data_IF_406975763766
#
_entry.id   IF_406975763766
#
_cell.length_a   1.000
_cell.length_b   1.000
_cell.length_c   1.000
_cell.angle_alpha   90.00
_cell.angle_beta   90.00
_cell.angle_gamma   90.00
#
_symmetry.space_group_name_H-M   'P 1'
#
loop_
_entity.id
_entity.type
_entity.pdbx_description
1 polymer ?
#
# COMPACT_ATOMS: atom_id res chain seq x y z
N UNK A 1 -28.50 4.92 6.11
CA UNK A 1 -27.93 4.39 5.12
C UNK A 1 -26.43 3.98 5.12
N UNK A 2 -26.10 5.71 5.16
CA UNK A 2 -24.78 5.90 5.74
C UNK A 2 -23.90 5.06 6.21
N UNK A 3 -24.43 4.64 7.52
CA UNK A 3 -24.10 3.61 8.87
C UNK A 3 -23.61 2.80 8.32
N UNK A 4 -24.04 1.84 7.20
CA UNK A 4 -24.09 0.66 6.73
C UNK A 4 -22.58 1.05 5.65
N UNK A 5 -22.09 2.04 5.34
CA UNK A 5 -21.01 2.19 4.17
C UNK A 5 -20.53 2.50 5.46
N UNK A 6 -19.70 2.76 6.43
CA UNK A 6 -19.07 3.16 7.60
C UNK A 6 -18.58 1.70 8.00
N UNK A 7 -19.76 1.12 8.37
CA UNK A 7 -19.69 -0.59 8.28
C UNK A 7 -18.83 -1.50 7.78
N UNK A 8 -19.52 -1.44 6.51
CA UNK A 8 -18.78 -1.77 5.26
C UNK A 8 -17.24 -1.52 5.10
N UNK A 9 -17.34 -0.56 5.65
CA UNK A 9 -15.36 -0.20 5.41
C UNK A 9 -14.48 -0.76 6.57
N UNK A 10 -15.38 -0.82 7.97
CA UNK A 10 -14.81 -1.12 9.48
C UNK A 10 -14.37 -2.59 8.99
N UNK A 11 -15.63 -3.64 8.34
CA UNK A 11 -15.29 -4.75 8.47
C UNK A 11 -14.72 -5.49 7.39
N UNK A 12 -13.69 -4.78 7.09
CA UNK A 12 -12.94 -5.75 6.17
C UNK A 12 -11.52 -5.29 6.69
N UNK A 13 -10.42 -6.44 6.03
CA UNK A 13 -9.34 -6.13 6.43
C UNK A 13 -8.62 -5.35 5.52
N UNK A 14 -7.90 -4.28 6.48
CA UNK A 14 -6.98 -3.53 6.62
C UNK A 14 -5.30 -3.39 6.81
N UNK A 15 -4.56 -2.90 5.65
CA UNK A 15 -2.88 -2.71 6.04
C UNK A 15 -3.20 -0.88 5.86
N UNK A 16 -3.35 -0.38 7.17
CA UNK A 16 -3.54 1.27 7.01
C UNK A 16 -3.02 1.46 8.79
N UNK A 17 -2.56 2.64 8.64
CA UNK A 17 -2.40 3.26 9.84
C UNK A 17 -3.73 3.30 10.22
N UNK A 18 -4.24 3.27 11.32
CA UNK A 18 -5.25 3.04 12.29
C UNK A 18 -5.84 4.82 12.14
N UNK A 19 -5.03 5.74 12.46
CA UNK A 19 -5.65 7.01 12.86
C UNK A 19 -6.03 7.83 11.30
N UNK A 20 -5.50 7.20 10.22
CA UNK A 20 -6.12 7.43 9.34
C UNK A 20 -7.48 6.63 8.65
N UNK A 21 -7.61 5.50 9.48
CA UNK A 21 -8.49 4.78 9.11
C UNK A 21 -10.13 5.35 9.42
N UNK A 22 -10.00 5.90 11.06
CA UNK A 22 -10.50 7.17 12.14
C UNK A 22 -10.74 8.33 10.72
N UNK A 23 -9.87 8.67 10.59
CA UNK A 23 -10.33 9.84 9.84
C UNK A 23 -11.51 9.52 8.89
N UNK A 24 -10.89 8.63 7.87
CA UNK A 24 -11.81 8.12 7.19
C UNK A 24 -13.27 8.22 7.59
N UNK A 25 -13.43 7.62 8.58
CA UNK A 25 -14.71 7.00 9.44
C UNK A 25 -15.54 8.97 9.80
N UNK A 26 -14.59 9.06 10.42
CA UNK A 26 -15.16 10.99 10.50
C UNK A 26 -15.35 11.57 9.21
N UNK A 27 -15.18 11.50 8.63
CA UNK A 27 -15.26 11.64 6.90
C UNK A 27 -17.00 11.17 6.77
N UNK A 28 -17.01 10.06 6.46
CA UNK A 28 -18.04 9.05 6.04
C UNK A 28 -19.41 9.82 6.89
N UNK A 29 -19.12 9.41 8.87
CA UNK A 29 -19.91 10.05 9.75
C UNK A 29 -20.42 11.20 9.45
N UNK A 30 -19.18 12.46 9.18
CA UNK A 30 -20.28 13.73 8.82
C UNK A 30 -20.98 13.93 7.61
N UNK A 31 -20.60 13.45 6.31
CA UNK A 31 -21.64 12.87 5.18
C UNK A 31 -22.80 11.91 5.67
N UNK A 32 -23.02 11.03 6.18
CA UNK A 32 -23.85 10.39 6.87
C UNK A 32 -25.22 11.38 7.70
N UNK A 33 -24.36 12.22 8.77
CA UNK A 33 -25.56 13.52 9.03
C UNK A 33 -25.92 14.77 8.26
N UNK A 34 -25.57 14.54 7.25
CA UNK A 34 -25.67 15.65 5.54
C UNK A 34 -24.51 16.41 5.68
N UNK A 35 -23.61 16.87 6.55
CA UNK A 35 -22.76 17.17 6.28
C UNK A 35 -21.96 17.33 4.81
N UNK A 36 -21.42 18.48 4.20
CA UNK A 36 -20.49 19.11 3.05
C UNK A 36 -19.38 18.95 3.41
N UNK A 37 -18.06 18.21 2.60
CA UNK A 37 -16.99 18.44 2.81
C UNK A 37 -16.65 19.22 1.21
N UNK A 38 -16.46 20.72 1.20
CA UNK A 38 -16.12 21.23 0.19
C UNK A 38 -14.92 20.25 -0.92
N UNK A 39 -15.38 20.21 -1.88
CA UNK A 39 -13.93 19.79 -3.29
C UNK A 39 -12.44 20.66 -2.62
N UNK A 40 -12.45 21.70 -2.35
CA UNK A 40 -11.61 22.47 -1.52
C UNK A 40 -10.80 21.84 -0.62
N UNK A 41 -11.40 20.99 -0.07
CA UNK A 41 -10.76 21.03 1.54
C UNK A 41 -10.52 19.20 1.20
N UNK A 42 -10.86 18.59 0.47
CA UNK A 42 -10.42 17.40 -0.03
C UNK A 42 -8.88 17.43 -0.94
N UNK A 43 -9.23 18.59 -1.95
CA UNK A 43 -8.01 18.90 -2.84
C UNK A 43 -6.77 19.39 -1.81
N UNK A 44 -7.19 20.45 -1.14
CA UNK A 44 -6.07 21.08 0.02
C UNK A 44 -5.33 19.79 0.73
N UNK A 45 -6.65 18.46 1.44
CA UNK A 45 -5.55 17.76 2.32
C UNK A 45 -4.81 16.43 1.51
N UNK A 46 -5.01 16.84 -0.20
CA UNK A 46 -3.98 16.01 -1.05
C UNK A 46 -3.62 16.72 -1.27
N UNK A 47 -3.16 17.95 -1.24
CA UNK A 47 -2.14 18.79 -1.90
C UNK A 47 -1.79 19.30 -3.71
N UNK A 48 -3.49 18.64 -4.18
CA UNK A 48 -3.45 18.76 -5.44
C UNK A 48 -2.35 18.05 -6.14
N UNK A 49 -1.61 17.10 -5.36
CA UNK A 49 -1.02 15.55 -5.99
C UNK A 49 -1.89 14.32 -6.85
N UNK A 50 -1.46 14.69 -8.01
CA UNK A 50 -1.92 13.56 -9.05
C UNK A 50 -1.42 11.87 -8.83
N UNK A 51 -2.32 11.10 -7.73
CA UNK A 51 -1.92 10.08 -7.80
C UNK A 51 -2.11 8.91 -8.54
N UNK A 52 -1.25 7.62 -8.82
CA UNK A 52 -1.40 6.55 -9.73
C UNK A 52 -1.37 7.26 -11.41
N UNK A 53 -0.90 8.49 -11.82
CA UNK A 53 -0.51 8.71 -13.25
C UNK A 53 0.94 9.03 -13.41
N UNK A 54 1.16 8.29 -14.46
CA UNK A 54 2.70 7.99 -14.97
C UNK A 54 3.20 9.55 -15.18
N UNK A 55 4.35 10.03 -14.70
CA UNK A 55 4.91 11.07 -14.67
C UNK A 55 6.40 10.48 -15.49
N UNK A 56 6.90 11.22 -16.05
CA UNK A 56 8.58 11.45 -16.59
C UNK A 56 9.70 12.46 -16.84
N UNK A 57 10.19 12.23 -16.15
CA UNK A 57 12.05 13.03 -15.61
C UNK A 57 12.70 12.62 -16.65
N UNK A 58 13.06 12.56 -17.61
CA UNK A 58 14.09 12.50 -18.92
C UNK A 58 13.89 11.07 -18.55
N UNK A 59 14.71 10.61 -18.92
CA UNK A 59 14.42 8.31 -18.92
C UNK A 59 14.08 7.70 -17.68
N UNK A 60 14.00 8.10 -16.66
CA UNK A 60 13.21 7.62 -15.78
C UNK A 60 11.50 7.96 -15.40
N UNK A 61 10.90 7.03 -15.03
CA UNK A 61 9.17 7.12 -15.26
C UNK A 61 8.98 7.23 -13.57
N UNK A 62 8.29 8.33 -13.25
CA UNK A 62 7.79 8.31 -11.76
C UNK A 62 6.16 8.31 -11.53
N UNK A 63 6.07 6.86 -10.78
CA UNK A 63 4.81 6.51 -10.39
C UNK A 63 4.76 7.07 -9.09
N UNK A 64 3.57 8.39 -9.11
CA UNK A 64 3.27 8.71 -7.82
C UNK A 64 2.28 7.50 -6.81
N UNK A 65 2.54 7.41 -5.62
CA UNK A 65 1.01 6.95 -4.72
C UNK A 65 1.10 7.80 -3.50
N UNK A 66 0.21 8.66 -3.18
CA UNK A 66 0.60 9.11 -2.30
C UNK A 66 -1.63 8.96 -2.05
N UNK A 67 -1.57 8.85 -0.59
CA UNK A 67 -2.59 8.86 0.43
C UNK A 67 -3.00 7.14 0.45
N UNK A 68 -4.45 7.02 0.66
CA UNK A 68 -4.74 5.60 0.45
C UNK A 68 -5.07 5.09 -0.49
N UNK A 69 -4.54 3.73 -0.59
CA UNK A 69 -4.23 2.76 -1.25
C UNK A 69 -5.50 2.04 -1.74
N UNK A 70 -6.60 1.71 -2.37
CA UNK A 70 -7.88 1.14 -2.38
C UNK A 70 -7.53 -0.04 -3.93
N UNK A 71 -8.56 -0.92 -3.54
CA UNK A 71 -7.94 -1.96 -4.88
C UNK A 71 -8.53 -1.32 -6.15
N UNK A 72 -9.99 -0.75 -6.26
CA UNK A 72 -10.37 -0.14 -7.69
C UNK A 72 -10.45 1.48 -7.39
N UNK A 73 -10.17 1.93 -9.00
CA UNK A 73 -11.04 3.41 -8.79
C UNK A 73 -11.74 3.21 -8.23
N UNK A 74 -12.96 4.43 -7.46
CA UNK A 74 -14.27 4.72 -7.12
C UNK A 74 -14.60 5.83 -6.46
N UNK A 75 -15.39 6.32 -5.92
CA UNK A 75 -15.99 7.38 -4.81
C UNK A 75 -14.91 7.29 -3.61
N UNK A 76 -14.61 6.10 -2.90
CA UNK A 76 -14.02 6.08 -2.19
C UNK A 76 -12.54 6.82 -2.52
N UNK A 77 -11.75 6.36 -3.40
CA UNK A 77 -10.44 7.12 -3.90
C UNK A 77 -10.18 8.71 -4.55
N UNK A 78 -11.79 9.25 -4.39
CA UNK A 78 -11.89 10.21 -5.18
C UNK A 78 -12.28 11.05 -3.76
N UNK A 79 -12.59 11.03 -2.51
CA UNK A 79 -13.07 11.13 -1.49
C UNK A 79 -12.00 11.57 -0.47
N UNK A 80 -11.04 10.40 -0.55
CA UNK A 80 -10.08 9.99 0.58
C UNK A 80 -8.94 10.53 -0.05
N UNK A 81 -8.67 11.16 -1.21
CA UNK A 81 -7.16 11.73 -2.46
C UNK A 81 -6.40 10.45 -2.21
N UNK A 82 -6.91 9.55 -2.39
CA UNK A 82 -6.04 7.82 -2.47
C UNK A 82 -5.48 7.44 -4.02
N UNK A 83 -5.20 6.54 -4.07
CA UNK A 83 -4.84 5.99 -5.39
C UNK A 83 -5.03 4.52 -5.15
N UNK A 84 -5.59 4.12 -6.20
CA UNK A 84 -5.82 2.40 -6.38
C UNK A 84 -4.54 1.46 -6.82
N UNK A 85 -4.27 0.49 -6.67
CA UNK A 85 -4.11 -0.46 -7.12
C UNK A 85 -3.89 -0.61 -8.79
N UNK A 86 -5.54 -0.47 -9.30
CA UNK A 86 -5.18 -1.05 -10.77
C UNK A 86 -4.22 0.43 -11.16
N UNK A 87 -4.52 1.85 -11.04
CA UNK A 87 -3.91 2.78 -11.21
C UNK A 87 -2.55 2.34 -11.45
N UNK A 88 -2.31 2.36 -10.24
CA UNK A 88 -0.20 2.07 -9.89
C UNK A 88 -0.36 0.75 -10.84
N UNK A 89 -0.76 -0.36 -11.30
CA UNK A 89 -0.57 -1.22 -12.11
C UNK A 89 -0.61 -0.90 -13.82
N UNK A 90 -1.41 -0.34 -13.83
CA UNK A 90 -1.51 0.68 -15.60
C UNK A 90 -0.29 1.33 -16.04
N UNK A 91 0.16 2.40 -14.84
CA UNK A 91 1.15 2.98 -14.57
C UNK A 91 2.81 2.65 -14.95
N UNK A 92 2.69 1.31 -14.08
CA UNK A 92 3.45 0.50 -13.99
C UNK A 92 3.79 -0.35 -15.13
N UNK A 93 2.84 -1.05 -15.45
CA UNK A 93 2.81 -1.65 -17.44
C UNK A 93 2.85 -0.40 -18.67
N UNK A 94 2.68 0.23 -18.30
CA UNK A 94 2.84 1.50 -19.49
C UNK A 94 4.62 1.82 -19.69
N UNK A 95 5.07 2.41 -18.01
CA UNK A 95 6.43 2.59 -17.58
C UNK A 95 7.36 1.15 -18.34
N UNK A 96 7.34 -0.03 -18.22
CA UNK A 96 8.21 -1.26 -18.12
C UNK A 96 7.82 -1.70 -19.74
N UNK A 97 6.82 -1.26 -20.60
CA UNK A 97 6.50 -1.46 -22.00
C UNK A 97 7.44 0.11 -22.89
N UNK A 98 7.35 0.98 -22.02
CA UNK A 98 8.20 2.43 -23.13
C UNK A 98 9.58 1.91 -23.46
N UNK A 99 9.83 1.62 -24.38
CA UNK A 99 11.42 2.12 -25.04
C UNK A 99 12.29 3.28 -24.53
N UNK A 100 11.90 4.09 -24.13
CA UNK A 100 12.31 5.48 -23.69
C UNK A 100 12.77 5.52 -21.84
N UNK A 101 11.75 4.61 -21.49
CA UNK A 101 12.01 4.67 -20.02
C UNK A 101 13.11 3.43 -19.79
N UNK A 102 14.21 3.86 -18.68
CA UNK A 102 15.24 3.19 -18.44
C UNK A 102 15.36 2.69 -16.89
N UNK A 103 14.18 3.29 -16.22
CA UNK A 103 13.74 3.27 -14.89
C UNK A 103 12.60 3.61 -14.01
N UNK A 104 11.75 3.30 -13.20
CA UNK A 104 11.37 3.74 -12.55
C UNK A 104 11.50 3.87 -10.61
N UNK A 105 10.59 4.75 -10.66
CA UNK A 105 10.94 5.70 -8.76
C UNK A 105 9.32 5.45 -9.15
N UNK A 106 9.17 4.80 -7.63
CA UNK A 106 7.79 5.06 -6.71
C UNK A 106 8.07 6.14 -5.97
N UNK A 107 7.22 7.12 -5.90
CA UNK A 107 6.69 8.35 -5.22
C UNK A 107 6.09 7.90 -4.57
N UNK A 108 6.11 7.73 -2.81
CA UNK A 108 5.22 7.56 -1.79
C UNK A 108 4.75 8.62 -0.63
N UNK A 109 3.73 8.59 -0.57
CA UNK A 109 3.52 9.26 1.08
C UNK A 109 2.17 8.89 0.73
N UNK A 110 1.95 7.74 1.92
CA UNK A 110 0.66 7.41 1.57
C UNK A 110 0.81 6.25 3.33
N UNK A 111 -0.61 5.97 4.22
CA UNK A 111 -0.54 5.30 5.02
C UNK A 111 -0.62 4.00 5.00
N UNK A 112 -0.72 3.61 3.88
CA UNK A 112 -1.49 2.13 3.65
C UNK A 112 -2.49 2.32 2.99
N UNK A 113 -3.59 0.73 3.14
CA UNK A 113 -4.71 1.10 2.54
C UNK A 113 -5.03 -0.37 2.68
N UNK A 114 -6.15 -0.63 1.93
CA UNK A 114 -7.13 -2.17 1.53
C UNK A 114 -6.15 -2.84 1.41
N UNK A 115 -6.10 -4.36 1.74
CA UNK A 115 -5.31 -5.51 1.60
C UNK A 115 -5.16 -5.64 0.03
N UNK A 116 -6.58 -6.03 -0.53
CA UNK A 116 -6.98 -6.45 -1.45
C UNK A 116 -6.44 -6.26 -2.87
N UNK A 117 -5.74 -6.74 -3.47
CA UNK A 117 -4.87 -6.57 -4.73
C UNK A 117 -3.38 -6.10 -4.64
N UNK A 118 -3.25 -6.24 -2.82
CA UNK A 118 -1.51 -5.75 -2.87
C UNK A 118 -0.39 -6.40 -2.94
N UNK A 119 -0.84 -8.05 -2.74
CA UNK A 119 0.11 -9.01 -3.13
C UNK A 119 0.35 -9.09 -4.19
N UNK A 120 -0.54 -9.14 -4.99
CA UNK A 120 -0.04 -9.23 -6.73
C UNK A 120 0.14 -8.48 -7.32
N UNK A 121 0.06 -6.89 -6.79
CA UNK A 121 0.55 -5.96 -7.52
C UNK A 121 2.28 -5.89 -7.05
N UNK A 122 2.54 -6.44 -5.71
CA UNK A 122 3.92 -6.37 -5.00
C UNK A 122 4.94 -7.67 -6.14
N UNK A 123 3.90 -8.64 -6.11
CA UNK A 123 4.59 -9.55 -6.99
C UNK A 123 4.68 -9.15 -8.28
N UNK A 124 3.93 -8.37 -9.31
CA UNK A 124 4.59 -7.97 -9.94
C UNK A 124 5.27 -7.05 -10.41
N UNK A 125 5.46 -6.00 -9.14
CA UNK A 125 6.96 -5.55 -8.98
C UNK A 125 7.58 -5.93 -8.75
N UNK A 126 7.68 -7.04 -8.03
CA UNK A 126 9.02 -8.36 -7.57
C UNK A 126 9.60 -8.45 -9.23
N UNK A 127 8.29 -9.29 -9.92
CA UNK A 127 9.02 -9.81 -11.50
C UNK A 127 9.80 -9.16 -12.34
N UNK A 128 9.61 -7.50 -12.58
CA UNK A 128 10.02 -6.68 -12.83
C UNK A 128 11.37 -6.02 -12.79
N UNK A 129 11.93 -6.49 -11.50
CA UNK A 129 13.85 -6.12 -10.70
C UNK A 129 14.27 -6.00 -11.91
N UNK A 130 14.33 -7.50 -12.94
CA UNK A 130 15.85 -7.69 -13.79
C UNK A 130 15.01 -6.96 -14.92
N UNK A 131 13.73 -6.65 -15.09
CA UNK A 131 13.95 -6.27 -16.68
C UNK A 131 14.20 -4.14 -16.64
N UNK A 132 14.08 -3.58 -15.68
CA UNK A 132 14.41 -2.34 -15.84
C UNK A 132 13.98 -1.98 -14.43
N UNK A 133 15.49 -1.41 -13.30
CA UNK A 133 15.81 -0.92 -12.31
C UNK A 133 14.77 0.23 -11.28
N UNK A 134 14.20 -0.04 -10.24
CA UNK A 134 13.08 0.26 -9.53
C UNK A 134 13.17 0.84 -8.11
N UNK A 135 13.74 1.91 -8.08
CA UNK A 135 13.76 2.38 -6.76
C UNK A 135 12.40 2.95 -5.82
N UNK A 136 12.07 2.87 -5.23
CA UNK A 136 11.09 3.55 -4.04
C UNK A 136 11.49 4.20 -3.16
N UNK A 137 10.68 5.62 -2.84
CA UNK A 137 11.08 6.72 -2.16
C UNK A 137 10.17 6.81 -1.12
N UNK A 138 9.76 6.64 -0.05
CA UNK A 138 8.79 7.09 1.40
C UNK A 138 9.68 8.60 1.22
N UNK A 139 8.82 9.45 0.54
CA UNK A 139 8.67 11.12 0.68
C UNK A 139 7.63 11.44 1.39
N UNK A 140 7.50 11.30 2.55
CA UNK A 140 7.80 11.58 3.62
C UNK A 140 7.24 10.03 4.63
N UNK A 141 6.25 8.94 4.24
CA UNK A 141 5.65 7.96 4.83
C UNK A 141 5.22 6.91 3.52
N UNK A 142 5.92 5.97 3.99
CA UNK A 142 5.46 4.95 3.15
C UNK A 142 5.04 3.50 4.82
N UNK A 143 3.91 3.51 4.68
CA UNK A 143 3.29 2.38 6.03
C UNK A 143 2.67 1.39 5.40
N UNK A 144 2.46 0.37 6.14
CA UNK A 144 1.55 -0.95 5.93
C UNK A 144 1.55 -1.51 4.46
N UNK A 145 0.25 -1.32 3.52
CA UNK A 145 -0.22 -1.13 2.31
C UNK A 145 0.86 -0.57 1.48
N UNK A 146 1.76 0.59 1.65
CA UNK A 146 2.05 1.51 0.78
C UNK A 146 3.92 0.71 0.82
N UNK A 147 4.65 0.44 1.93
CA UNK A 147 5.62 -0.06 2.56
C UNK A 147 6.06 -1.71 1.59
N UNK A 148 4.62 -2.24 1.85
CA UNK A 148 4.33 -3.44 1.11
C UNK A 148 4.99 -3.83 -0.15
N UNK A 149 4.47 -2.36 -1.29
CA UNK A 149 4.54 -2.24 -2.61
C UNK A 149 6.04 -1.52 -2.51
N UNK A 150 6.52 -0.55 -1.80
CA UNK A 150 8.15 -0.43 -1.68
C UNK A 150 9.09 -1.43 -1.67
N UNK A 151 8.99 -2.79 -0.76
CA UNK A 151 9.58 -3.88 -0.29
C UNK A 151 9.55 -4.47 -1.73
N UNK A 152 9.17 -4.62 -2.55
CA UNK A 152 9.30 -5.05 -3.73
C UNK A 152 9.96 -4.66 -4.99
N UNK A 153 10.72 -3.12 -4.62
CA UNK A 153 11.39 -2.67 -5.65
C UNK A 153 12.67 -3.17 -5.67
N UNK A 154 13.61 -2.88 -6.42
CA UNK A 154 14.90 -3.36 -6.34
C UNK A 154 15.63 -2.35 -5.12
N UNK A 155 15.07 -1.09 -4.64
CA UNK A 155 15.90 -0.56 -3.54
C UNK A 155 14.44 0.68 -2.48
N UNK A 156 15.24 0.46 -1.55
CA UNK A 156 13.87 1.34 -1.06
C UNK A 156 14.84 2.50 0.01
N UNK A 157 13.75 3.57 -0.09
CA UNK A 157 15.12 4.76 0.35
C UNK A 157 13.47 5.61 1.27
N UNK A 158 13.98 6.75 2.04
CA UNK A 158 13.32 7.04 2.84
C UNK A 158 13.89 8.66 3.11
N UNK A 159 12.83 9.69 3.18
CA UNK A 159 13.65 11.28 3.45
C UNK A 159 14.17 10.93 4.52
N UNK A 160 14.78 12.38 4.84
CA UNK A 160 15.57 12.01 6.54
C UNK A 160 14.74 12.28 7.67
N UNK A 161 13.55 12.81 7.20
CA UNK A 161 12.59 13.51 8.45
C UNK A 161 11.35 12.16 8.46
N UNK A 162 11.57 11.28 7.03
CA UNK A 162 10.39 10.16 7.00
C UNK A 162 10.42 9.00 7.85
N UNK A 163 9.12 7.93 7.60
CA UNK A 163 9.46 7.03 8.42
C UNK A 163 8.76 5.94 7.51
N UNK A 164 8.97 4.21 7.36
CA UNK A 164 8.49 3.24 6.61
C UNK A 164 7.68 2.22 7.75
N UNK A 165 7.27 1.31 7.08
CA UNK A 165 6.96 0.28 8.25
C UNK A 165 5.83 -0.27 8.17
N UNK A 166 4.98 0.05 9.43
CA UNK A 166 3.45 -0.62 9.92
C UNK A 166 3.07 -1.90 9.16
N UNK A 167 4.29 -2.86 9.34
CA UNK A 167 4.03 -3.91 9.44
C UNK A 167 3.25 -4.98 10.16
N UNK A 168 1.52 -5.00 9.65
CA UNK A 168 0.62 -5.12 10.31
C UNK A 168 -0.70 -5.33 9.53
N UNK A 169 -1.78 -5.88 9.76
CA UNK A 169 -3.32 -6.18 9.40
C UNK A 169 -4.47 -5.99 10.60
N UNK A 170 -5.44 -5.63 10.30
CA UNK A 170 -6.26 -5.30 11.81
C UNK A 170 -8.00 -5.96 10.43
N UNK A 171 -8.41 -5.87 11.40
CA UNK A 171 -10.56 -5.81 11.47
C UNK A 171 -10.71 -4.56 12.81
N UNK A 172 -11.79 -4.27 12.56
CA UNK A 172 -12.90 -3.13 13.04
C UNK A 172 -13.88 -3.79 13.09
N UNK A 173 -14.95 -4.13 14.34
CA UNK A 173 -16.10 -4.71 14.59
C UNK A 173 -16.82 -3.39 15.52
N UNK A 174 -17.98 -2.96 15.51
CA UNK A 174 -18.44 -2.36 15.67
C UNK A 174 -19.71 -2.57 16.21
N UNK A 175 -20.05 -3.64 17.78
CA UNK A 175 -21.75 -3.12 18.40
C UNK A 175 -22.33 -2.27 18.17
N UNK A 176 -23.74 -2.18 17.46
CA UNK A 176 -24.23 -1.32 17.54
C UNK A 176 -25.46 -1.27 18.66
N UNK A 177 -25.74 -2.77 18.92
CA UNK A 177 -27.18 -2.97 19.12
C UNK A 177 -27.63 -1.98 20.53
N UNK A 178 -27.06 -1.14 21.11
CA UNK A 178 -27.62 -0.61 22.23
C UNK A 178 -27.51 0.32 21.78
N UNK A 179 -27.15 1.20 20.63
CA UNK A 179 -28.09 2.18 19.97
C UNK A 179 -29.06 2.15 19.43
N UNK A 180 -29.51 0.85 18.25
CA UNK A 180 -30.61 0.37 17.79
C UNK A 180 -31.73 0.21 18.79
N UNK A 181 -31.02 -0.35 19.91
CA UNK A 181 -32.18 -0.43 21.21
C UNK A 181 -32.82 0.98 21.73
N UNK A 182 -32.10 2.24 22.14
CA UNK A 182 -31.92 3.41 22.55
C UNK A 182 -32.89 3.91 21.70
N UNK A 183 -32.68 3.61 20.40
CA UNK A 183 -33.53 4.41 18.91
C UNK A 183 -34.90 3.87 18.35
N UNK A 184 -35.57 2.61 19.78
CA UNK A 184 -36.66 1.87 19.37
C UNK A 184 -36.35 0.81 18.05
N UNK A 185 -35.51 0.63 17.98
CA UNK A 185 -34.99 -0.23 16.74
C UNK A 185 -34.80 -1.63 17.13
N UNK A 186 -35.34 -2.63 16.48
CA UNK A 186 -35.48 -4.33 16.54
C UNK A 186 -34.97 -4.41 15.27
N UNK A 187 -33.38 -4.92 15.07
CA UNK A 187 -32.69 -5.44 14.09
C UNK A 187 -33.27 -6.90 13.75
N UNK A 188 -33.71 -7.78 13.03
CA UNK A 188 -34.11 -8.75 12.82
C UNK A 188 -33.18 -9.39 10.95
N UNK A 189 -32.31 -10.67 11.30
CA UNK A 189 -31.79 -11.06 9.90
C UNK A 189 -32.88 -12.35 9.34
N UNK A 190 -33.03 -12.42 8.37
CA UNK A 190 -33.25 -13.30 7.29
C UNK A 190 -32.93 -13.90 6.73
N UNK A 191 -32.13 -15.19 7.11
CA UNK A 191 -30.68 -15.41 6.03
C UNK A 191 -30.62 -17.23 6.22
N UNK A 192 -30.15 -17.39 4.95
CA UNK A 192 -29.98 -18.82 4.49
C UNK A 192 -28.26 -18.91 4.53
N UNK A 193 -27.56 -19.96 5.33
CA UNK A 193 -26.43 -20.05 5.44
C UNK A 193 -25.49 -19.38 7.08
N UNK A 194 -24.92 -20.38 7.70
CA UNK A 194 -24.98 -20.25 9.18
C UNK A 194 -24.13 -19.73 9.55
N UNK A 195 -23.03 -19.09 8.69
CA UNK A 195 -22.56 -17.47 9.01
C UNK A 195 -22.65 -16.37 8.44
N UNK A 196 -23.84 -16.03 7.24
CA UNK A 196 -24.14 -15.34 6.50
C UNK A 196 -24.28 -14.45 7.18
N UNK A 197 -25.15 -13.74 8.27
CA UNK A 197 -25.07 -12.43 9.39
C UNK A 197 -23.54 -12.39 10.19
N UNK A 198 -22.50 -13.04 10.17
CA UNK A 198 -22.04 -13.18 11.20
C UNK A 198 -20.96 -11.84 10.60
N UNK A 199 -20.68 -11.16 12.21
CA UNK A 199 -20.32 -9.53 12.20
C UNK A 199 -20.81 -8.80 11.55
N UNK A 200 -22.46 -8.64 11.69
CA UNK A 200 -23.22 -7.99 11.85
C UNK A 200 -23.11 -6.82 12.90
N UNK A 201 -23.68 -5.64 13.15
CA UNK A 201 -23.59 -4.27 13.84
C UNK A 201 -24.66 -4.58 14.82
N UNK A 202 -25.78 -5.17 14.95
CA UNK A 202 -27.08 -5.56 15.50
C UNK A 202 -26.89 -6.31 16.96
N UNK A 203 -25.61 -7.09 16.70
CA UNK A 203 -25.35 -8.20 18.02
C UNK A 203 -23.85 -7.60 18.22
N UNK A 204 -23.67 -8.45 19.72
CA UNK A 204 -22.11 -8.78 20.15
C UNK A 204 -21.32 -9.38 19.04
N UNK A 205 -20.03 -9.40 18.89
CA UNK A 205 -19.47 -10.55 17.94
C UNK A 205 -19.20 -11.44 19.19
N UNK A 206 -19.66 -12.66 18.85
CA UNK A 206 -19.47 -13.87 18.65
C UNK A 206 -17.67 -14.05 19.30
N UNK A 207 -17.73 -15.23 19.79
CA UNK A 207 -16.24 -15.80 19.70
C UNK A 207 -15.96 -16.73 18.50
N UNK A 208 -16.67 -17.54 17.98
CA UNK A 208 -16.66 -18.09 16.73
C UNK A 208 -16.49 -17.03 15.54
N UNK A 209 -17.09 -15.96 15.59
CA UNK A 209 -17.00 -15.12 14.72
C UNK A 209 -15.51 -14.02 14.61
N UNK A 210 -15.08 -13.53 16.07
CA UNK A 210 -13.97 -13.18 16.49
C UNK A 210 -12.66 -14.33 15.84
N UNK A 211 -13.11 -15.60 15.86
CA UNK A 211 -11.82 -16.43 15.89
C UNK A 211 -11.59 -16.64 14.62
N UNK A 212 -12.89 -16.55 13.07
CA UNK A 212 -13.09 -16.49 12.00
C UNK A 212 -12.05 -15.43 11.33
N UNK A 213 -12.44 -14.22 12.10
CA UNK A 213 -11.72 -12.74 11.66
C UNK A 213 -10.42 -12.99 12.06
N UNK A 214 -9.69 -12.90 13.32
CA UNK A 214 -8.63 -13.54 13.58
C UNK A 214 -7.52 -14.61 12.71
N UNK A 215 -8.03 -15.45 12.15
CA UNK A 215 -7.74 -16.39 10.97
C UNK A 215 -7.60 -15.28 10.04
N UNK A 216 -8.43 -14.87 9.63
CA UNK A 216 -8.19 -13.99 7.92
C UNK A 216 -7.00 -13.14 8.28
N UNK A 217 -7.17 -12.47 9.39
CA UNK A 217 -6.27 -11.17 9.83
C UNK A 217 -4.68 -11.69 9.90
N UNK A 218 -4.40 -13.00 10.34
CA UNK A 218 -3.18 -13.96 10.78
C UNK A 218 -2.89 -14.13 9.22
N UNK A 219 -3.52 -14.82 8.52
CA UNK A 219 -3.22 -14.99 7.07
C UNK A 219 -2.64 -13.66 6.04
N UNK A 220 -3.20 -12.44 6.19
CA UNK A 220 -3.39 -11.63 5.07
C UNK A 220 -1.89 -10.98 5.89
N UNK A 221 -1.18 -11.30 7.30
CA UNK A 221 -0.49 -10.79 8.24
C UNK A 221 1.08 -12.00 7.44
N UNK A 222 0.53 -12.91 7.44
CA UNK A 222 1.33 -13.92 6.89
C UNK A 222 1.72 -13.57 5.87
N UNK A 223 0.82 -13.35 4.65
CA UNK A 223 1.66 -12.89 3.41
C UNK A 223 2.12 -11.84 3.42
N UNK A 224 1.88 -10.20 4.29
CA UNK A 224 2.77 -9.69 4.27
C UNK A 224 3.69 -9.22 4.86
N UNK A 225 4.48 -10.27 5.74
CA UNK A 225 5.65 -10.38 6.05
C UNK A 225 6.48 -11.52 5.12
N UNK A 226 5.68 -12.57 4.29
CA UNK A 226 6.32 -12.73 3.21
C UNK A 226 7.08 -12.39 2.35
N UNK A 227 6.07 -11.55 1.93
CA UNK A 227 6.18 -10.68 -0.05
C UNK A 227 7.72 -9.53 1.35
N UNK A 228 7.63 -9.02 2.11
CA UNK A 228 8.63 -7.85 2.81
C UNK A 228 9.93 -8.61 2.70
N UNK A 229 9.99 -9.93 3.12
CA UNK A 229 11.17 -11.29 3.15
C UNK A 229 11.90 -10.96 2.03
N UNK A 230 10.97 -11.75 1.22
CA UNK A 230 11.21 -11.81 0.15
C UNK A 230 11.76 -10.78 -0.62
N UNK A 231 11.05 -9.47 -0.57
CA UNK A 231 11.58 -8.18 -1.21
C UNK A 231 12.84 -7.54 -0.68
N UNK A 232 13.13 -7.87 0.47
CA UNK A 232 14.35 -7.29 1.50
C UNK A 232 15.13 -8.06 1.47
N UNK A 233 14.74 -9.43 1.06
CA UNK A 233 15.81 -10.26 0.81
C UNK A 233 16.48 -10.96 2.86
N UNK A 234 15.55 -11.49 3.44
CA UNK A 234 15.64 -11.40 4.99
C UNK A 234 14.69 -12.49 5.43
N UNK A 235 15.24 -13.15 6.30
CA UNK A 235 14.23 -13.72 6.82
C UNK A 235 12.90 -13.29 7.52
N UNK A 236 11.76 -14.39 7.38
CA UNK A 236 10.36 -13.62 8.06
C UNK A 236 10.61 -13.41 9.18
N UNK A 237 11.41 -13.80 10.18
CA UNK A 237 11.68 -13.56 11.84
C UNK A 237 12.11 -12.61 11.84
N UNK A 238 12.98 -11.98 11.04
CA UNK A 238 13.37 -10.39 10.81
C UNK A 238 12.34 -9.56 10.92
N UNK A 239 11.77 -9.95 10.04
CA UNK A 239 10.43 -8.95 9.47
C UNK A 239 9.57 -8.43 10.37
N UNK A 240 9.35 -9.87 11.70
CA UNK A 240 8.76 -10.02 12.48
C UNK A 240 8.86 -9.32 13.85
N UNK A 241 10.13 -9.41 14.41
CA UNK A 241 10.65 -9.19 15.31
C UNK A 241 11.68 -7.92 15.28
N UNK A 242 12.46 -7.40 14.08
CA UNK A 242 13.27 -6.27 13.67
C UNK A 242 12.43 -5.02 12.77
N UNK A 243 11.49 -5.00 12.50
CA UNK A 243 10.98 -4.30 11.37
C UNK A 243 9.45 -3.34 12.19
N UNK A 244 9.51 -3.56 13.19
CA UNK A 244 9.13 -2.66 14.01
C UNK A 244 7.39 -2.91 14.44
N UNK A 245 7.52 -4.38 14.63
CA UNK A 245 5.61 -4.82 14.78
C UNK A 245 4.81 -4.17 14.78
N UNK A 246 3.95 -3.84 13.48
CA UNK A 246 3.46 -3.03 13.30
C UNK A 246 3.27 -1.34 13.80
N UNK A 247 4.60 -0.84 13.94
CA UNK A 247 4.93 0.36 14.26
C UNK A 247 5.59 1.20 12.88
N UNK A 248 5.49 2.16 12.95
CA UNK A 248 6.20 3.18 11.80
C UNK A 248 7.80 2.94 12.66
N UNK A 249 8.63 3.44 11.43
CA UNK A 249 9.87 3.11 11.60
C UNK A 249 11.01 4.71 11.45
N UNK A 250 11.58 5.28 12.11
CA UNK A 250 11.92 6.65 11.63
C UNK A 250 13.19 6.26 10.44
N UNK A 251 13.68 7.00 9.41
CA UNK A 251 14.64 6.82 8.47
C UNK A 251 15.71 6.08 9.34
N UNK A 252 16.42 6.37 10.48
CA UNK A 252 17.73 6.08 10.81
C UNK A 252 17.49 4.56 11.09
N UNK A 253 16.63 4.29 12.28
CA UNK A 253 16.20 2.83 12.57
C UNK A 253 16.15 2.58 11.59
N UNK A 254 15.35 2.46 10.66
CA UNK A 254 14.60 1.50 9.68
C UNK A 254 15.80 1.07 8.52
N UNK A 255 16.98 2.62 8.25
CA UNK A 255 18.14 1.92 7.53
C UNK A 255 18.65 1.02 8.52
N UNK A 256 18.94 1.14 9.68
CA UNK A 256 20.01 0.33 10.75
C UNK A 256 19.61 -0.96 10.53
N UNK A 257 18.30 -1.39 10.31
CA UNK A 257 17.62 -3.07 10.82
C UNK A 257 17.76 -3.81 9.16
N UNK A 258 17.74 -2.57 7.94
CA UNK A 258 17.62 -3.06 6.92
C UNK A 258 16.33 -2.65 5.98
N UNK A 259 15.27 -2.25 6.50
CA UNK A 259 13.99 -2.00 5.66
C UNK A 259 14.17 -0.93 4.73
N UNK A 260 15.43 -0.30 4.53
CA UNK A 260 15.71 0.73 3.63
C UNK A 260 16.84 0.66 3.51
N UNK A 261 17.31 0.87 1.64
CA UNK A 261 19.10 1.00 1.62
C UNK A 261 19.30 2.04 1.18
N UNK A 262 18.69 2.99 1.59
CA UNK A 262 19.25 4.57 1.60
C UNK A 262 18.19 5.73 2.23
N UNK A 263 18.84 6.72 2.94
CA UNK A 263 18.29 8.07 3.34
C UNK A 263 19.08 8.98 2.33
N UNK A 264 17.41 9.96 1.97
CA UNK A 264 17.63 10.89 0.97
C UNK A 264 16.23 11.59 0.35
N UNK A 265 16.95 12.55 -0.36
CA UNK A 265 15.70 13.36 -1.22
C UNK A 265 15.04 12.99 -2.06
N UNK A 266 13.76 12.98 -2.88
CA UNK A 266 13.37 12.40 -4.10
C UNK A 266 14.21 12.67 -5.18
N UNK A 267 15.22 13.52 -4.69
CA UNK A 267 15.76 13.93 -6.39
C UNK A 267 17.14 13.11 -5.96
N UNK A 268 17.34 12.57 -4.82
CA UNK A 268 18.76 11.42 -4.72
C UNK A 268 18.48 10.06 -5.38
N UNK A 269 16.63 9.78 -5.34
CA UNK A 269 16.51 8.70 -5.99
C UNK A 269 15.92 8.72 -7.24
N UNK A 270 16.10 9.88 -7.43
CA UNK A 270 15.62 9.69 -9.13
C UNK A 270 16.86 9.63 -9.72
N UNK A 271 18.12 10.39 -9.23
CA UNK A 271 19.30 10.15 -9.68
C UNK A 271 20.13 8.74 -9.21
N UNK A 272 19.62 8.05 -8.23
CA UNK A 272 19.83 6.53 -7.92
C UNK A 272 19.27 5.60 -8.70
N UNK A 273 17.95 5.53 -9.81
CA UNK A 273 17.37 4.74 -10.88
C UNK A 273 17.86 5.23 -11.57
N UNK A 274 18.66 6.25 -12.16
CA UNK A 274 19.13 6.72 -13.57
C UNK A 274 20.73 5.80 -13.00
N UNK A 275 21.31 5.66 -12.07
CA UNK A 275 22.75 5.13 -12.37
C UNK A 275 22.60 3.72 -12.01
N UNK A 276 21.35 3.51 -11.63
CA UNK A 276 21.22 1.99 -11.47
C UNK A 276 21.02 1.21 -13.37
N UNK A 277 19.78 2.17 -13.58
CA UNK A 277 19.83 2.47 -14.74
C UNK A 277 21.10 2.14 -15.92
N UNK A 278 22.02 2.90 -15.74
CA UNK A 278 23.46 3.00 -16.87
C UNK A 278 24.20 1.89 -16.29
N UNK A 279 24.23 1.20 -15.01
CA UNK A 279 25.08 0.41 -14.51
C UNK A 279 24.13 -1.16 -15.77
N UNK A 280 22.91 -1.48 -15.20
CA UNK A 280 22.56 -2.26 -15.81
C UNK A 280 22.17 -2.68 -17.42
N UNK A 281 22.44 -1.57 -17.69
CA UNK A 281 22.84 -1.64 -19.47
C UNK A 281 24.35 -1.46 -19.40
N UNK A 282 25.17 -1.48 -18.84
CA UNK A 282 26.84 -1.71 -19.10
C UNK A 282 27.05 -3.53 -18.90
N UNK A 283 26.46 -4.04 -17.87
CA UNK A 283 26.40 -5.54 -17.62
C UNK A 283 25.79 -6.21 -18.82
N UNK A 284 24.77 -5.84 -19.38
CA UNK A 284 24.12 -6.30 -20.53
C UNK A 284 24.73 -6.35 -21.63
N UNK A 285 25.29 -5.06 -22.15
CA UNK A 285 26.25 -4.67 -23.19
C UNK A 285 27.30 -5.67 -22.64
N UNK A 286 27.99 -6.04 -21.96
CA UNK A 286 29.23 -6.83 -21.61
C UNK A 286 28.78 -8.82 -21.97
N UNK A 287 27.53 -8.53 -21.05
CA UNK A 287 27.04 -10.06 -21.05
C UNK A 287 26.99 -10.31 -22.92
N UNK A 288 26.48 -9.47 -23.75
CA UNK A 288 26.25 -9.65 -25.21
C UNK A 288 27.74 -9.75 -25.97
N UNK A 289 28.33 -8.96 -25.45
CA UNK A 289 30.02 -8.82 -26.29
C UNK A 289 30.18 -10.35 -25.42
N UNK A 290 30.49 -10.31 -24.33
CA UNK A 290 31.18 -12.12 -24.20
C UNK A 290 29.95 -12.82 -25.16
N UNK A 291 29.10 -13.20 -24.94
CA UNK A 291 28.37 -14.36 -25.75
C UNK A 291 28.78 -14.41 -27.34
N UNK A 292 29.14 -13.58 -27.84
CA UNK A 292 29.60 -12.86 -29.42
C UNK A 292 30.54 -13.48 -29.14
N UNK A 293 31.86 -13.36 -28.42
CA UNK A 293 33.34 -13.99 -28.34
C UNK A 293 32.98 -15.56 -28.11
N UNK A 294 32.10 -16.18 -27.40
CA UNK A 294 31.78 -17.44 -27.66
C UNK A 294 31.48 -18.19 -27.94
N UNK A 295 30.79 -17.24 -29.65
CA UNK A 295 29.97 -17.96 -30.43
C UNK A 295 28.44 -18.33 -30.55
N UNK A 296 27.98 -18.26 -28.82
CA UNK A 296 26.98 -18.09 -28.99
C UNK A 296 25.59 -17.42 -29.65
N UNK A 297 25.17 -17.92 -30.61
CA UNK A 297 24.21 -17.04 -31.15
C UNK A 297 22.82 -17.01 -30.25
N UNK A 298 21.39 -15.89 -29.85
CA UNK A 298 20.60 -15.71 -29.34
C UNK A 298 19.47 -15.89 -30.02
#
# INVERSE_FOLDING_TARGET
MYERIIQGVLNQPWAIMPEKLAAIEAVLSLRAAGGRVAPEEIAAATNGRRSGELQQAATVAVIPIYGTIHQHAGLMADYSGGVSVDGIRKALRQAMADAQVSSVVFDIDSPGGSVYGVDELAAEILSYRNTKPMVAIANSLAASAAYYLASAANEVWVTPSGCVGSIGVYMAHVDASKYYENEGLKVSYIYAGRYKTEGNDAEPLSTEARDHFQADVDEYYRMFVTAVARGRGVATEVVRNDFGEGRTVLARAAKAVGMVDGIGTFDDALARADKLARLAQRERGQQQADAIRLGVQF
#
